data_IF_318042309275
#
_entry.id   IF_318042309275
#
_cell.length_a   1.000
_cell.length_b   1.000
_cell.length_c   1.000
_cell.angle_alpha   90.00
_cell.angle_beta   90.00
_cell.angle_gamma   90.00
#
_symmetry.space_group_name_H-M   'P 1'
#
loop_
_entity.id
_entity.type
_entity.pdbx_description
1 polymer ?
#
# COMPACT_ATOMS: atom_id res chain seq x y z
N UNK A 1 2.25 -11.97 19.60
CA UNK A 1 2.52 -12.60 18.78
C UNK A 1 2.70 -11.69 17.68
N UNK A 2 3.54 -11.54 16.16
CA UNK A 2 3.60 -10.85 15.51
C UNK A 2 2.87 -11.33 14.14
N UNK A 3 1.69 -10.60 13.40
CA UNK A 3 1.05 -10.94 12.80
C UNK A 3 1.36 -11.06 11.08
N UNK A 4 1.25 -11.99 9.97
CA UNK A 4 1.84 -11.80 8.54
C UNK A 4 0.46 -11.65 8.02
N UNK A 5 0.15 -11.08 7.00
CA UNK A 5 -0.72 -11.08 5.78
C UNK A 5 -0.27 -10.51 4.45
N UNK A 6 -0.50 -11.07 3.31
CA UNK A 6 0.13 -11.06 2.25
C UNK A 6 -1.53 -10.66 1.66
N UNK A 7 -1.21 -9.76 0.17
CA UNK A 7 -2.15 -9.75 -0.74
C UNK A 7 -1.92 -9.41 -2.09
N UNK A 8 -3.04 -9.18 -3.04
CA UNK A 8 -2.37 -9.55 -4.41
C UNK A 8 -2.89 -7.81 -4.86
N UNK A 9 -1.74 -7.16 -5.15
CA UNK A 9 -1.70 -5.64 -6.09
C UNK A 9 -2.54 -5.96 -7.75
N UNK A 10 -2.81 -5.25 -7.91
CA UNK A 10 -3.46 -4.79 -9.08
C UNK A 10 -2.68 -3.76 -9.54
N UNK A 11 -2.41 -2.86 -9.00
CA UNK A 11 -1.51 -1.67 -9.48
C UNK A 11 -0.48 -1.78 -8.54
N UNK A 12 0.88 -0.87 -9.15
CA UNK A 12 1.47 -0.75 -8.59
C UNK A 12 2.69 0.85 -8.96
N UNK A 13 1.84 1.91 -8.79
CA UNK A 13 1.82 3.47 -8.96
C UNK A 13 2.33 4.08 -7.72
N UNK A 14 3.08 3.48 -6.65
CA UNK A 14 3.54 3.83 -5.42
C UNK A 14 2.45 5.06 -4.63
N UNK A 15 1.11 4.62 -5.14
CA UNK A 15 0.39 5.49 -4.41
C UNK A 15 0.11 4.53 -3.05
N UNK A 16 -0.25 3.19 -3.39
CA UNK A 16 -0.83 2.23 -2.13
C UNK A 16 -0.15 0.58 -2.43
N UNK A 17 0.95 0.65 -1.65
CA UNK A 17 1.43 1.30 -0.66
C UNK A 17 2.59 2.44 -1.51
N UNK A 18 2.33 3.23 -0.61
CA UNK A 18 3.54 4.80 -0.87
C UNK A 18 4.72 4.25 -0.17
N UNK A 19 5.81 4.21 -1.22
CA UNK A 19 7.25 3.93 -0.60
C UNK A 19 7.99 5.54 -0.84
N UNK A 20 8.25 6.36 -0.71
CA UNK A 20 8.56 7.71 -1.00
C UNK A 20 8.49 8.26 0.34
N UNK A 21 9.40 9.25 0.32
CA UNK A 21 9.86 10.56 1.43
C UNK A 21 10.08 9.88 3.16
N UNK A 22 10.75 8.42 2.78
CA UNK A 22 11.35 8.36 3.58
C UNK A 22 11.13 6.38 4.76
N UNK A 23 9.70 6.83 4.54
CA UNK A 23 8.90 5.43 4.89
C UNK A 23 7.76 4.86 3.90
N UNK A 24 7.76 3.78 3.75
CA UNK A 24 6.30 3.16 3.39
C UNK A 24 5.20 3.33 4.25
N UNK A 25 4.30 3.97 3.11
CA UNK A 25 2.64 4.28 3.92
C UNK A 25 1.79 3.22 3.46
N UNK A 26 0.71 3.19 4.22
CA UNK A 26 -0.28 2.12 3.51
C UNK A 26 -1.70 2.99 4.16
N UNK A 27 -1.84 3.94 3.72
CA UNK A 27 -3.55 5.57 3.66
C UNK A 27 -4.39 4.89 3.27
N UNK A 28 -4.57 4.21 1.88
CA UNK A 28 -4.94 3.83 1.41
C UNK A 28 -5.61 2.52 0.96
N UNK A 29 -6.40 2.34 0.15
CA UNK A 29 -6.85 0.77 -0.12
C UNK A 29 -7.20 0.33 0.66
N UNK A 30 -6.86 -1.66 0.79
CA UNK A 30 -6.60 -2.31 1.28
C UNK A 30 -7.48 -2.08 2.99
N UNK A 31 -9.15 -1.40 2.98
CA UNK A 31 -9.16 -1.24 4.60
C UNK A 31 -9.17 -2.36 5.59
N UNK A 32 -9.38 -3.82 5.13
CA UNK A 32 -9.62 -4.37 5.92
C UNK A 32 -7.95 -4.66 6.24
N UNK A 33 -7.06 -4.48 5.62
CA UNK A 33 -5.59 -4.89 6.74
C UNK A 33 -5.26 -2.94 7.12
N UNK A 34 -5.75 -2.61 6.91
CA UNK A 34 -5.15 -1.13 8.16
C UNK A 34 -6.49 -1.35 8.84
N UNK A 35 -7.43 -1.81 8.73
CA UNK A 35 -8.31 -1.79 10.25
C UNK A 35 -7.28 -2.97 11.65
N UNK A 36 -6.71 -3.94 10.39
CA UNK A 36 -6.27 -5.62 11.25
C UNK A 36 -4.81 -5.62 11.78
N UNK A 37 -4.38 -4.68 11.42
CA UNK A 37 -2.74 -4.94 11.40
C UNK A 37 -1.81 -3.76 12.08
N UNK A 38 -0.97 -4.07 13.58
CA UNK A 38 -0.99 -2.85 14.50
C UNK A 38 0.74 -3.16 14.52
N UNK A 39 1.35 -2.63 15.32
CA UNK A 39 2.78 -2.56 15.50
C UNK A 39 3.21 -4.06 16.05
N UNK A 40 4.66 -3.99 14.99
CA UNK A 40 5.28 -5.53 14.85
C UNK A 40 4.73 -6.13 13.86
N UNK A 41 3.61 -6.11 13.03
CA UNK A 41 2.96 -7.15 12.11
C UNK A 41 3.70 -6.88 11.16
N UNK A 42 3.49 -7.52 9.91
CA UNK A 42 3.65 -7.97 8.67
C UNK A 42 2.91 -7.58 7.75
N UNK A 43 3.32 -7.05 6.37
CA UNK A 43 2.14 -6.85 5.53
C UNK A 43 3.19 -7.17 4.38
N UNK A 44 2.81 -7.58 3.25
CA UNK A 44 3.21 -7.86 1.77
C UNK A 44 2.37 -8.11 0.57
N UNK A 45 3.06 -7.13 -0.57
CA UNK A 45 2.47 -7.59 -1.63
C UNK A 45 3.17 -7.92 -2.76
N UNK A 46 1.87 -8.78 -3.56
CA UNK A 46 2.52 -9.82 -4.35
C UNK A 46 1.77 -9.42 -5.67
N UNK A 47 2.12 -9.91 -6.79
CA UNK A 47 1.87 -9.48 -8.46
C UNK A 47 0.63 -10.27 -8.62
N UNK A 48 -1.04 -9.66 -8.87
CA UNK A 48 -2.08 -10.50 -9.39
C UNK A 48 -1.74 -11.02 -10.94
N UNK A 49 -2.62 -11.70 -11.55
CA UNK A 49 -2.73 -11.36 -12.61
C UNK A 49 -2.94 -10.14 -13.59
N UNK A 50 -3.85 -9.13 -12.97
CA UNK A 50 -3.87 -8.22 -13.33
C UNK A 50 -2.98 -7.18 -13.77
N UNK A 51 -2.32 -7.00 -12.75
CA UNK A 51 -0.72 -6.33 -12.61
C UNK A 51 0.17 -7.00 -13.54
N UNK A 52 0.78 -8.29 -13.71
CA UNK A 52 1.71 -8.39 -14.71
C UNK A 52 0.85 -8.22 -16.15
N UNK A 53 -0.21 -8.72 -16.42
CA UNK A 53 -1.28 -8.31 -17.77
C UNK A 53 -0.57 -7.00 -18.05
N UNK A 54 -1.33 -5.85 -17.31
CA UNK A 54 -0.38 -4.41 -17.20
C UNK A 54 0.82 -4.06 -17.31
N UNK A 55 0.96 -4.75 -16.79
CA UNK A 55 2.99 -4.38 -16.85
C UNK A 55 3.46 -4.73 -17.89
N UNK A 56 2.81 -5.55 -18.96
CA UNK A 56 3.60 -6.39 -20.53
C UNK A 56 2.58 -5.10 -21.30
N UNK A 57 1.20 -4.58 -21.00
CA UNK A 57 0.82 -3.51 -22.05
C UNK A 57 2.21 -2.50 -22.08
N UNK A 58 2.66 -2.22 -20.94
CA UNK A 58 3.97 -1.01 -20.84
C UNK A 58 5.25 -1.61 -21.01
N UNK A 59 5.07 -3.12 -21.80
CA UNK A 59 6.67 -3.28 -22.05
C UNK A 59 7.77 -4.07 -20.96
N UNK A 60 7.01 -4.38 -19.63
CA UNK A 60 7.61 -4.82 -18.12
C UNK A 60 7.11 -6.33 -18.13
N UNK A 61 7.95 -6.80 -18.08
CA UNK A 61 7.99 -8.12 -17.78
C UNK A 61 8.22 -8.32 -16.14
N UNK A 62 7.07 -8.93 -15.35
CA UNK A 62 7.25 -9.28 -14.23
C UNK A 62 6.78 -10.40 -13.93
N UNK A 63 7.06 -11.11 -12.57
CA UNK A 63 6.02 -12.48 -12.54
C UNK A 63 5.10 -12.53 -11.79
N UNK A 64 4.20 -13.65 -12.06
CA UNK A 64 2.62 -13.59 -11.54
C UNK A 64 3.53 -14.02 -10.34
N UNK A 65 3.15 -13.43 -8.67
CA UNK A 65 3.02 -14.03 -7.25
C UNK A 65 4.63 -13.39 -7.07
N UNK A 66 5.35 -12.63 -7.91
CA UNK A 66 5.97 -11.67 -7.18
C UNK A 66 6.24 -11.16 -6.28
N UNK A 67 6.91 -10.79 -4.98
CA UNK A 67 6.75 -9.57 -4.22
C UNK A 67 7.33 -8.79 -4.55
N UNK A 68 6.59 -7.95 -4.36
CA UNK A 68 6.44 -6.38 -5.06
C UNK A 68 7.13 -5.39 -3.52
N UNK A 69 6.88 -6.16 -2.54
CA UNK A 69 7.27 -4.96 -1.08
C UNK A 69 6.94 -5.96 0.19
N UNK A 70 7.43 -5.83 1.12
CA UNK A 70 7.53 -6.69 2.42
C UNK A 70 7.60 -5.16 3.19
N UNK A 71 6.85 -5.33 4.50
CA UNK A 71 6.70 -3.88 5.33
C UNK A 71 6.76 -4.46 7.06
N UNK A 72 7.09 -4.13 7.88
CA UNK A 72 7.15 -3.95 9.17
C UNK A 72 6.24 -3.25 9.82
N UNK A 73 5.28 -2.70 10.22
CA UNK A 73 4.61 -1.82 10.77
C UNK A 73 5.29 -1.63 11.78
N UNK A 74 6.20 -0.39 12.09
CA UNK A 74 6.97 0.05 13.32
C UNK A 74 5.97 1.31 13.91
N UNK A 75 5.52 1.30 13.51
CA UNK A 75 4.62 2.69 14.37
C UNK A 75 3.61 1.96 14.93
N UNK A 76 2.30 2.61 16.46
CA UNK A 76 0.98 2.07 15.98
C UNK A 76 0.10 3.34 15.08
N UNK A 77 -1.09 2.49 14.73
CA UNK A 77 -1.23 2.80 13.09
C UNK A 77 -2.11 3.77 13.26
N UNK A 78 -1.75 5.17 12.88
CA UNK A 78 -2.27 6.42 12.86
C UNK A 78 -4.04 6.62 12.03
N UNK A 79 -4.49 7.27 12.97
CA UNK A 79 -5.47 7.68 12.19
C UNK A 79 -5.73 8.68 11.05
N UNK A 80 -6.38 8.44 9.94
CA UNK A 80 -6.27 8.91 8.99
C UNK A 80 -6.25 10.58 8.57
N UNK A 81 -6.97 11.07 9.97
CA UNK A 81 -6.94 12.69 9.63
C UNK A 81 -5.66 13.37 10.85
N UNK A 82 -5.35 11.92 11.74
CA UNK A 82 -3.92 12.29 11.84
C UNK A 82 -2.68 12.14 11.22
N UNK A 83 -2.92 11.08 10.65
CA UNK A 83 -1.63 11.60 9.45
C UNK A 83 -1.68 12.24 8.64
N UNK A 84 -2.83 12.69 8.25
CA UNK A 84 -3.04 13.74 7.25
C UNK A 84 -2.10 15.05 8.16
N UNK A 85 -2.15 15.39 9.44
CA UNK A 85 -2.22 16.27 9.98
C UNK A 85 -0.58 16.15 10.19
N UNK A 86 -0.08 14.57 10.45
CA UNK A 86 1.44 14.46 11.42
C UNK A 86 2.41 15.46 10.29
N UNK A 87 3.35 16.14 10.54
CA UNK A 87 4.27 16.90 9.52
C UNK A 87 5.30 16.06 8.96
N UNK A 88 5.25 14.98 9.56
CA UNK A 88 6.40 13.89 8.55
C UNK A 88 5.93 13.34 7.65
N UNK A 89 4.40 13.71 7.11
CA UNK A 89 3.84 13.12 6.37
C UNK A 89 3.17 14.29 5.16
N UNK A 90 3.43 15.46 5.73
CA UNK A 90 3.11 16.23 4.65
C UNK A 90 3.34 16.60 2.91
N UNK A 91 4.51 15.99 2.95
CA UNK A 91 5.38 15.63 1.67
C UNK A 91 4.92 14.25 0.85
N UNK A 92 3.87 13.45 1.62
CA UNK A 92 3.30 12.75 0.91
C UNK A 92 1.92 12.71 0.47
N UNK A 93 1.41 13.96 0.42
CA UNK A 93 0.28 14.82 0.25
C UNK A 93 0.35 14.94 -1.18
N UNK A 94 -0.32 14.81 -2.19
CA UNK A 94 0.06 14.78 -3.64
C UNK A 94 -0.35 15.97 -4.18
N UNK A 95 0.68 16.55 -5.20
CA UNK A 95 0.34 17.68 -6.05
C UNK A 95 -0.04 17.39 -7.66
N UNK A 96 -1.05 17.49 -8.15
CA UNK A 96 -1.65 17.04 -9.33
C UNK A 96 -0.54 18.15 -10.56
N UNK A 97 -0.04 19.01 -10.38
CA UNK A 97 0.35 20.04 -11.05
C UNK A 97 1.90 19.86 -11.16
N UNK A 98 2.59 18.74 -9.79
CA UNK A 98 4.08 18.65 -10.39
C UNK A 98 3.96 17.65 -11.20
N UNK A 99 5.73 17.76 -11.78
CA UNK A 99 6.15 16.88 -12.74
C UNK A 99 6.76 15.54 -12.35
N UNK A 100 7.53 15.50 -11.45
CA UNK A 100 7.55 14.19 -10.56
C UNK A 100 6.49 13.38 -10.17
N UNK A 101 6.79 12.54 -10.48
CA UNK A 101 5.61 10.93 -9.97
C UNK A 101 6.00 10.64 -8.44
N UNK A 102 6.92 11.03 -7.95
CA UNK A 102 6.45 10.41 -6.32
C UNK A 102 5.55 11.23 -6.01
N UNK A 103 5.66 12.80 -6.18
CA UNK A 103 4.82 13.81 -5.47
C UNK A 103 3.63 13.41 -5.76
N UNK A 104 3.51 13.49 -7.39
CA UNK A 104 1.70 13.03 -7.78
C UNK A 104 0.88 11.89 -7.14
N UNK A 105 2.20 11.02 -6.63
CA UNK A 105 1.48 9.64 -6.21
C UNK A 105 1.33 9.40 -4.49
N UNK A 106 1.31 10.96 -3.87
CA UNK A 106 0.88 11.09 -2.71
C UNK A 106 -0.20 10.49 -1.84
N UNK A 107 0.00 8.95 -0.85
CA UNK A 107 -1.07 8.62 0.02
C UNK A 107 -1.92 9.15 0.94
N UNK A 108 -1.47 10.32 1.40
CA UNK A 108 -1.86 11.17 2.42
C UNK A 108 -2.84 12.24 1.65
N UNK A 109 -4.01 11.87 1.68
CA UNK A 109 -5.47 12.33 0.97
C UNK A 109 -6.27 12.93 1.84
N UNK A 110 -6.59 11.76 2.76
CA UNK A 110 -7.87 12.55 4.08
C UNK A 110 -7.67 12.73 5.28
N UNK A 111 -8.70 13.51 5.49
CA UNK A 111 -9.11 14.28 6.49
C UNK A 111 -10.46 14.61 7.16
N UNK A 112 -10.58 15.26 8.29
CA UNK A 112 -11.90 15.23 8.43
C UNK A 112 -12.48 16.90 9.16
N UNK A 113 -13.16 17.11 8.37
CA UNK A 113 -13.38 18.51 8.31
C UNK A 113 -14.01 18.92 9.83
N UNK A 114 -14.62 20.51 9.78
CA UNK A 114 -15.28 20.89 11.53
C UNK A 114 -16.10 20.06 11.61
N UNK A 115 -17.10 19.25 10.84
CA UNK A 115 -18.16 18.36 11.20
C UNK A 115 -17.42 16.98 11.38
N UNK A 116 -16.89 16.53 11.61
CA UNK A 116 -15.78 16.02 11.62
C UNK A 116 -16.16 14.50 10.27
N UNK A 117 -16.47 14.83 9.02
CA UNK A 117 -16.85 14.25 7.73
C UNK A 117 -15.27 13.99 7.35
N UNK A 118 -14.65 13.06 6.65
CA UNK A 118 -14.08 13.14 5.58
C UNK A 118 -14.43 13.75 4.28
N UNK A 119 -13.02 14.88 3.97
CA UNK A 119 -12.91 15.41 3.14
C UNK A 119 -11.55 14.31 2.14
N UNK A 120 -11.59 14.66 0.60
CA UNK A 120 -10.15 14.06 0.19
C UNK A 120 -9.37 14.59 -0.86
N UNK A 121 -8.09 15.13 -1.04
CA UNK A 121 -7.64 15.40 -1.56
C UNK A 121 -7.43 14.90 -3.38
N UNK A 122 -7.82 15.99 -4.43
CA UNK A 122 -7.45 15.29 -5.30
C UNK A 122 -6.49 14.60 -5.69
N UNK A 123 -6.41 13.45 -6.52
CA UNK A 123 -5.17 12.68 -6.42
C UNK A 123 -5.72 11.95 -7.81
N UNK A 124 -4.76 11.35 -8.75
CA UNK A 124 -4.66 10.36 -9.55
C UNK A 124 -5.32 8.67 -9.96
N UNK A 125 -5.39 8.20 -8.70
CA UNK A 125 -5.34 7.32 -7.96
C UNK A 125 -6.87 7.03 -7.95
N UNK A 126 -7.67 7.48 -6.73
CA UNK A 126 -9.11 7.01 -6.64
C UNK A 126 -9.89 8.76 -6.83
N UNK A 127 -11.18 8.43 -7.10
CA UNK A 127 -12.26 9.32 -7.16
C UNK A 127 -12.98 9.60 -5.91
N UNK A 128 -13.76 10.63 -5.83
CA UNK A 128 -14.86 10.62 -4.67
C UNK A 128 -15.60 9.29 -3.91
N UNK A 129 -15.83 8.26 -5.65
CA UNK A 129 -16.53 7.39 -4.75
C UNK A 129 -15.67 6.22 -3.99
N UNK A 130 -14.28 6.24 -4.07
CA UNK A 130 -13.82 5.68 -3.35
C UNK A 130 -13.27 6.27 -1.74
N UNK A 131 -14.09 7.13 -1.39
CA UNK A 131 -13.38 7.53 -0.54
C UNK A 131 -14.00 6.69 1.18
N UNK A 132 -15.83 6.35 0.44
CA UNK A 132 -16.43 5.28 1.58
C UNK A 132 -15.66 4.38 1.96
N UNK A 133 -14.90 3.55 0.72
CA UNK A 133 -14.17 2.47 1.05
C UNK A 133 -12.66 2.54 1.70
N UNK A 134 -12.07 3.30 1.54
CA UNK A 134 -10.79 3.79 1.96
C UNK A 134 -11.07 4.19 3.10
N UNK A 135 -11.54 5.33 3.29
CA UNK A 135 -12.19 5.79 5.32
C UNK A 135 -12.62 4.82 5.87
N UNK A 136 -13.16 3.88 5.48
CA UNK A 136 -13.68 2.41 6.42
C UNK A 136 -12.61 1.54 6.93
N UNK A 137 -10.99 1.91 6.64
CA UNK A 137 -9.67 1.21 6.71
C UNK A 137 -9.45 1.79 8.25
N UNK A 138 -10.18 3.12 8.55
CA UNK A 138 -9.56 4.11 9.58
C UNK A 138 -8.01 4.83 10.03
N UNK A 139 -7.63 3.77 9.57
CA UNK A 139 -5.87 4.39 9.97
C UNK A 139 -5.07 4.30 8.33
N UNK A 140 -3.54 4.55 8.59
CA UNK A 140 -2.67 4.67 8.30
C UNK A 140 -1.75 3.92 8.77
N UNK A 141 -1.49 2.49 8.05
CA UNK A 141 -0.15 1.81 8.42
C UNK A 141 1.39 2.98 8.13
N UNK A 142 2.58 2.62 8.75
CA UNK A 142 3.27 3.31 8.84
C UNK A 142 4.48 2.29 8.96
N UNK A 143 5.68 2.22 7.69
CA UNK A 143 6.68 1.29 8.56
C UNK A 143 7.95 2.55 7.79
N UNK A 144 9.06 2.51 9.11
CA UNK A 144 10.39 2.71 8.69
C UNK A 144 11.52 1.29 8.24
N UNK A 145 10.73 0.36 8.13
CA UNK A 145 11.38 -0.98 8.33
C UNK A 145 10.42 -1.80 7.03
N UNK A 146 11.28 -1.47 5.53
CA UNK A 146 10.90 -1.80 4.61
C UNK A 146 11.66 -2.29 3.43
N UNK A 147 10.92 -2.87 2.43
CA UNK A 147 11.79 -3.64 1.12
C UNK A 147 10.66 -3.41 0.00
N UNK A 148 10.88 -2.26 -1.07
CA UNK A 148 10.42 -2.20 -2.38
C UNK A 148 10.77 -2.56 -3.47
N UNK A 149 10.54 -3.61 -4.22
CA UNK A 149 11.12 -4.14 -5.21
C UNK A 149 10.37 -3.56 -6.36
N UNK A 150 9.10 -3.13 -6.65
CA UNK A 150 8.26 -2.86 -7.48
C UNK A 150 8.38 -3.85 -9.13
N UNK A 151 9.15 -2.86 -10.13
CA UNK A 151 9.43 -3.66 -11.41
C UNK A 151 10.34 -5.07 -10.91
N UNK A 152 11.23 -4.66 -10.21
CA UNK A 152 12.13 -6.14 -9.73
C UNK A 152 11.43 -6.76 -9.10
N UNK A 153 10.26 -7.31 -8.73
CA UNK A 153 9.45 -7.92 -7.97
C UNK A 153 10.06 -9.54 -8.09
N UNK A 154 9.79 -10.70 -7.24
CA UNK A 154 10.97 -11.78 -7.82
C UNK A 154 9.95 -12.97 -6.78
N UNK A 155 9.74 -14.16 -7.23
CA UNK A 155 9.34 -15.63 -6.98
C UNK A 155 10.87 -16.28 -6.39
N UNK A 156 10.49 -16.37 -5.29
CA UNK A 156 12.13 -17.10 -4.93
C UNK A 156 12.20 -18.53 -6.10
N UNK A 157 13.66 -18.78 -5.58
CA UNK A 157 14.11 -20.41 -6.13
C UNK A 157 13.33 -21.14 -5.37
N UNK A 158 12.79 -22.22 -5.97
CA UNK A 158 11.77 -23.25 -6.07
C UNK A 158 10.22 -22.63 -5.60
N UNK A 159 9.84 -21.49 -5.34
CA UNK A 159 8.48 -20.88 -4.99
C UNK A 159 8.06 -20.82 -3.54
N UNK A 160 6.91 -20.06 -3.51
CA UNK A 160 6.78 -19.55 -2.18
C UNK A 160 6.57 -20.51 -1.36
N UNK A 161 5.99 -22.17 -1.96
CA UNK A 161 5.73 -23.52 -1.59
C UNK A 161 6.92 -23.79 -0.35
N UNK A 162 7.90 -23.58 -1.46
CA UNK A 162 9.43 -24.25 -0.28
C UNK A 162 9.87 -23.57 0.84
N UNK A 163 9.56 -22.20 0.48
CA UNK A 163 10.16 -21.07 1.49
C UNK A 163 8.94 -20.91 2.32
N UNK A 164 7.82 -21.13 2.24
CA UNK A 164 6.72 -20.62 3.33
C UNK A 164 5.69 -22.08 4.07
N UNK A 165 6.38 -23.60 3.22
CA UNK A 165 5.57 -24.79 3.34
C UNK A 165 4.12 -24.48 2.58
N UNK A 166 3.65 -23.42 2.09
CA UNK A 166 2.37 -23.35 1.03
C UNK A 166 2.36 -23.04 0.02
N UNK A 167 1.68 -22.76 -0.69
CA UNK A 167 1.17 -21.93 -1.94
C UNK A 167 0.48 -20.69 -1.56
N UNK A 168 0.99 -19.50 -2.53
CA UNK A 168 0.27 -17.96 -2.32
C UNK A 168 -1.16 -17.95 -2.50
N UNK A 169 -2.04 -17.75 -1.19
CA UNK A 169 -3.45 -17.93 -2.18
C UNK A 169 -3.99 -16.87 -3.50
N UNK A 170 -4.62 -17.81 -3.67
CA UNK A 170 -5.19 -17.12 -4.76
C UNK A 170 -6.35 -15.97 -4.87
N UNK A 171 -6.90 -15.85 -3.66
CA UNK A 171 -7.54 -14.64 -3.28
C UNK A 171 -6.92 -13.21 -2.94
N UNK A 172 -7.58 -12.28 -2.46
CA UNK A 172 -7.01 -11.28 -2.83
C UNK A 172 -6.19 -10.78 -1.49
N UNK A 173 -6.75 -11.46 -0.59
CA UNK A 173 -5.84 -11.14 1.02
C UNK A 173 -5.96 -12.12 1.47
N UNK A 174 -4.26 -12.99 2.08
CA UNK A 174 -4.44 -14.14 3.43
C UNK A 174 -3.43 -13.61 3.92
N UNK A 175 -3.64 -14.69 4.86
CA UNK A 175 -2.67 -15.20 6.18
C UNK A 175 -1.07 -16.13 5.80
N UNK A 176 -0.36 -15.27 6.26
CA UNK A 176 1.38 -15.47 6.35
C UNK A 176 1.55 -16.53 7.83
#
# INVERSE_FOLDING_TARGET
MNKAMGYKMTHDTGFAPNPFHGALTLATCKPAVRRTRGRGDWVAGFTSKALVQNAREHGVSIPYGGLVYLMQVTEEPLELSAYFNDPRFLKKRPSLDARDPEVRSGDNIYWRDADGLYQQLPNNSHEQDAKIHDTSGKNALVSARFWYFGRNCFVPPGGWKVLMGRELSTGRTFYC
#
